data_IF_788168435195
#
_entry.id   IF_788168435195
#
_cell.length_a   1.000
_cell.length_b   1.000
_cell.length_c   1.000
_cell.angle_alpha   90.00
_cell.angle_beta   90.00
_cell.angle_gamma   90.00
#
_symmetry.space_group_name_H-M   'P 1'
#
loop_
_entity.id
_entity.type
_entity.pdbx_description
1 polymer ?
#
# COMPACT_ATOMS: atom_id res chain seq x y z
N UNK A 1 -5.05 -2.09 -10.53
CA UNK A 1 -4.36 -1.76 -12.11
C UNK A 1 -3.21 -2.35 -12.26
N UNK A 2 -3.62 -3.30 -13.25
CA UNK A 2 -2.03 -3.70 -13.88
C UNK A 2 -1.88 -3.83 -15.18
N UNK A 3 -1.25 -2.54 -15.66
CA UNK A 3 -1.27 -2.02 -17.61
C UNK A 3 -0.02 -2.59 -18.02
N UNK A 4 -0.31 -3.75 -19.23
CA UNK A 4 0.43 -4.53 -19.96
C UNK A 4 1.00 -4.18 -21.59
N UNK A 5 1.63 -3.94 -21.81
CA UNK A 5 2.26 -3.86 -22.79
C UNK A 5 2.28 -5.06 -24.57
N UNK A 6 0.99 -4.39 -25.75
CA UNK A 6 1.15 -4.92 -26.26
C UNK A 6 2.72 -5.35 -27.49
N UNK A 7 3.06 -3.99 -27.52
CA UNK A 7 5.00 -4.00 -27.75
C UNK A 7 5.41 -3.86 -26.72
N UNK A 8 6.18 -4.17 -26.07
CA UNK A 8 7.77 -3.92 -25.66
C UNK A 8 8.33 -2.31 -25.92
N UNK A 9 8.35 -1.53 -24.81
CA UNK A 9 9.10 -0.11 -24.66
C UNK A 9 10.71 -0.46 -25.14
N UNK A 10 11.42 -0.31 -25.63
CA UNK A 10 12.75 0.00 -25.97
C UNK A 10 13.91 0.88 -24.66
N UNK A 11 13.07 1.25 -23.76
CA UNK A 11 13.27 1.43 -22.59
C UNK A 11 12.73 1.93 -21.27
N UNK A 12 13.17 1.80 -20.75
CA UNK A 12 12.73 2.15 -18.95
C UNK A 12 12.15 3.52 -19.20
N UNK A 13 13.14 4.27 -19.87
CA UNK A 13 13.00 6.12 -19.55
C UNK A 13 11.33 5.96 -20.68
N UNK A 14 11.52 5.01 -21.92
CA UNK A 14 10.14 5.19 -22.35
C UNK A 14 8.78 4.56 -21.91
N UNK A 15 9.02 3.69 -20.88
CA UNK A 15 7.93 3.50 -20.55
C UNK A 15 7.17 4.09 -19.40
N UNK A 16 8.63 4.72 -18.66
CA UNK A 16 8.38 6.25 -18.12
C UNK A 16 7.34 6.98 -18.28
N UNK A 17 7.98 7.32 -19.21
CA UNK A 17 7.31 8.07 -20.50
C UNK A 17 5.74 7.71 -20.57
N UNK A 18 5.85 6.86 -21.01
CA UNK A 18 4.09 6.15 -21.42
C UNK A 18 3.39 6.15 -20.39
N UNK A 19 3.58 5.99 -19.31
CA UNK A 19 2.62 6.13 -17.90
C UNK A 19 2.46 7.51 -17.72
N UNK A 20 3.33 8.33 -17.80
CA UNK A 20 3.04 9.78 -17.76
C UNK A 20 2.18 10.42 -18.52
N UNK A 21 2.27 10.10 -19.19
CA UNK A 21 1.31 10.50 -20.62
C UNK A 21 -0.23 9.92 -20.35
N UNK A 22 -0.05 8.30 -19.57
CA UNK A 22 -1.39 8.15 -19.00
C UNK A 22 -1.83 8.68 -18.28
N UNK A 23 -1.37 9.31 -17.00
CA UNK A 23 -1.51 10.29 -16.12
C UNK A 23 -2.05 11.51 -16.76
N UNK A 24 -1.70 11.95 -17.95
CA UNK A 24 -1.79 13.41 -18.25
C UNK A 24 -3.10 12.83 -19.09
N UNK A 25 -3.71 12.59 -19.89
CA UNK A 25 -4.62 11.81 -20.61
C UNK A 25 -5.48 11.64 -19.41
N UNK A 26 -5.72 11.01 -18.53
CA UNK A 26 -6.45 11.05 -17.50
C UNK A 26 -6.81 12.55 -16.39
N UNK A 27 -5.77 12.85 -16.09
CA UNK A 27 -6.03 14.67 -15.57
C UNK A 27 -6.79 15.48 -16.21
N UNK A 28 -6.26 15.63 -17.91
CA UNK A 28 -7.33 16.14 -18.58
C UNK A 28 -8.49 15.53 -19.26
N UNK A 29 -9.32 14.51 -19.15
CA UNK A 29 -10.47 13.99 -19.17
C UNK A 29 -11.19 14.90 -17.98
N UNK A 30 -10.19 14.13 -16.30
CA UNK A 30 -10.97 14.93 -15.01
C UNK A 30 -11.34 16.04 -15.49
N UNK A 31 -10.60 16.77 -15.84
CA UNK A 31 -11.00 18.27 -16.05
C UNK A 31 -11.71 18.94 -17.04
N UNK A 32 -11.89 17.95 -18.02
CA UNK A 32 -13.19 18.50 -18.87
C UNK A 32 -14.61 18.01 -18.02
N UNK A 33 -14.41 17.02 -17.39
CA UNK A 33 -15.70 16.76 -16.49
C UNK A 33 -15.47 17.49 -14.79
N UNK A 34 -14.71 18.25 -15.10
CA UNK A 34 -15.47 19.71 -13.77
C UNK A 34 -14.89 18.85 -12.24
N UNK A 35 -13.78 17.90 -12.59
CA UNK A 35 -13.22 17.05 -11.62
C UNK A 35 -11.98 16.85 -10.47
N UNK A 36 -11.73 16.89 -9.93
CA UNK A 36 -10.35 17.13 -9.51
C UNK A 36 -9.32 16.27 -10.02
N UNK A 37 -8.18 16.44 -9.85
CA UNK A 37 -6.54 15.61 -10.76
C UNK A 37 -6.94 14.24 -9.88
N UNK A 38 -6.41 13.15 -10.26
CA UNK A 38 -6.66 12.08 -9.65
C UNK A 38 -5.29 11.91 -9.02
N UNK A 39 -5.86 11.15 -7.85
CA UNK A 39 -4.63 10.78 -7.00
C UNK A 39 -4.06 9.79 -7.17
N UNK A 40 -3.03 9.17 -7.06
CA UNK A 40 -2.44 7.96 -8.00
C UNK A 40 -1.20 7.31 -7.12
N UNK A 41 -0.81 6.43 -7.21
CA UNK A 41 0.58 5.88 -7.04
C UNK A 41 1.13 4.76 -7.96
N UNK A 42 2.23 4.77 -8.46
CA UNK A 42 2.40 3.47 -9.60
C UNK A 42 3.77 2.69 -9.04
N UNK A 43 4.08 1.93 -9.77
CA UNK A 43 5.03 1.23 -9.89
C UNK A 43 5.54 0.74 -11.44
N UNK A 44 6.31 0.63 -11.78
CA UNK A 44 7.27 -0.10 -13.07
C UNK A 44 8.10 -1.95 -12.98
N UNK A 45 7.42 -2.53 -13.22
CA UNK A 45 8.23 -3.83 -13.21
C UNK A 45 8.34 -3.76 -14.50
N UNK A 46 10.05 -4.40 -14.37
CA UNK A 46 10.63 -4.72 -16.03
C UNK A 46 11.87 -5.19 -15.48
N UNK A 47 12.35 -6.80 -15.98
CA UNK A 47 13.41 -7.25 -16.02
C UNK A 47 13.96 -8.28 -17.12
N UNK A 48 14.74 -7.67 -17.51
CA UNK A 48 15.25 -7.73 -19.39
C UNK A 48 15.55 -9.71 -19.20
N UNK A 49 14.72 -10.15 -20.44
CA UNK A 49 14.22 -11.23 -20.60
C UNK A 49 13.78 -12.26 -19.43
N UNK A 50 13.26 -11.71 -18.46
CA UNK A 50 12.66 -12.35 -17.62
C UNK A 50 11.14 -11.89 -17.47
N UNK A 51 10.55 -10.49 -17.26
CA UNK A 51 9.66 -9.71 -16.93
C UNK A 51 9.20 -9.12 -17.54
N UNK A 52 8.21 -8.76 -18.57
CA UNK A 52 7.62 -8.17 -19.33
C UNK A 52 7.49 -7.04 -18.67
N UNK A 53 7.67 -5.85 -19.14
CA UNK A 53 7.31 -4.23 -19.04
C UNK A 53 5.97 -4.21 -18.50
N UNK A 54 5.81 -3.78 -17.03
CA UNK A 54 3.70 -3.76 -16.92
C UNK A 54 4.30 -2.87 -15.93
N UNK A 55 2.83 -1.95 -15.58
CA UNK A 55 3.10 -1.21 -14.39
C UNK A 55 2.16 -1.55 -13.58
N UNK A 56 2.07 -1.61 -12.14
CA UNK A 56 1.12 -1.12 -11.47
C UNK A 56 0.60 -0.14 -10.69
N UNK A 57 -0.59 0.14 -10.39
CA UNK A 57 -0.73 1.69 -10.20
C UNK A 57 -2.50 1.68 -8.98
N UNK A 58 -2.23 2.04 -8.29
CA UNK A 58 -3.80 2.08 -7.86
C UNK A 58 -3.44 3.81 -8.16
N UNK A 59 -5.47 4.07 -8.20
CA UNK A 59 -5.91 5.11 -8.77
C UNK A 59 -6.97 5.23 -7.89
N UNK A 60 -7.56 6.91 -7.70
CA UNK A 60 -9.06 7.03 -6.98
C UNK A 60 -10.03 6.96 -8.02
N UNK A 61 -11.15 6.56 -7.62
CA UNK A 61 -12.20 6.54 -7.96
C UNK A 61 -12.68 8.07 -9.08
N UNK A 62 -11.93 8.89 -9.70
CA UNK A 62 -12.12 9.90 -10.77
C UNK A 62 -12.72 9.50 -11.88
N UNK A 63 -12.65 8.33 -12.66
CA UNK A 63 -13.11 7.95 -13.85
C UNK A 63 -13.02 6.18 -13.69
N UNK A 64 -14.19 5.75 -14.86
CA UNK A 64 -14.55 4.14 -14.52
C UNK A 64 -13.24 3.60 -15.06
N UNK A 65 -13.31 2.31 -14.98
CA UNK A 65 -12.42 1.07 -15.59
C UNK A 65 -12.25 1.65 -16.67
N UNK A 66 -13.28 1.51 -17.63
CA UNK A 66 -13.64 1.36 -18.85
C UNK A 66 -13.07 2.67 -19.76
N UNK A 67 -13.03 3.87 -18.98
CA UNK A 67 -12.47 5.03 -19.33
C UNK A 67 -10.81 4.95 -18.86
N UNK A 68 -10.70 4.50 -17.93
CA UNK A 68 -8.83 3.95 -17.67
C UNK A 68 -8.61 3.25 -18.07
N UNK A 69 -8.97 2.07 -19.06
CA UNK A 69 -8.29 1.29 -19.82
C UNK A 69 -8.49 2.16 -21.21
N UNK A 70 -9.72 2.38 -21.82
CA UNK A 70 -9.41 3.22 -23.35
C UNK A 70 -8.54 4.70 -23.22
N UNK A 71 -7.54 4.76 -21.99
CA UNK A 71 -6.41 6.02 -22.18
C UNK A 71 -5.57 5.27 -22.00
N UNK A 72 -5.54 4.02 -21.90
CA UNK A 72 -4.23 2.97 -21.80
C UNK A 72 -3.79 2.85 -23.14
N UNK A 73 -3.11 3.57 -23.87
CA UNK A 73 -2.95 3.12 -25.65
C UNK A 73 -1.95 2.21 -25.71
N UNK A 74 -1.63 1.37 -24.81
CA UNK A 74 -0.09 0.61 -24.94
C UNK A 74 -0.05 -0.61 -24.88
N UNK A 75 -1.21 -1.19 -24.76
CA UNK A 75 -1.39 -2.80 -24.60
C UNK A 75 -2.93 -3.01 -24.19
N UNK A 76 -3.26 -4.64 -24.68
CA UNK A 76 -4.92 -4.64 -24.28
C UNK A 76 -5.16 -5.58 -23.49
N UNK A 77 -4.57 -6.30 -22.73
CA UNK A 77 -4.30 -7.04 -21.96
C UNK A 77 -4.16 -6.81 -19.99
N UNK A 78 -5.14 -6.09 -19.88
CA UNK A 78 -4.81 -5.33 -18.85
C UNK A 78 -5.80 -5.98 -17.86
N UNK A 79 -5.92 -5.57 -16.36
CA UNK A 79 -6.09 -6.13 -15.34
C UNK A 79 -6.79 -4.75 -14.64
N UNK A 80 -7.89 -4.87 -14.76
CA UNK A 80 -8.88 -3.53 -14.08
C UNK A 80 -9.72 -4.00 -12.63
N UNK A 81 -9.46 -4.02 -11.22
CA UNK A 81 -10.63 -4.01 -10.37
C UNK A 81 -10.11 -3.05 -9.30
N UNK A 82 -11.41 -3.07 -8.36
CA UNK A 82 -11.91 -2.21 -7.48
C UNK A 82 -10.39 -2.41 -6.19
N UNK A 83 -10.01 -1.91 -5.23
CA UNK A 83 -9.42 -2.35 -4.64
C UNK A 83 -10.34 -3.35 -3.65
N UNK A 84 -9.90 -4.80 -3.35
CA UNK A 84 -10.53 -5.34 -1.90
C UNK A 84 -9.88 -4.77 -0.50
N UNK A 85 -10.45 -5.01 0.17
CA UNK A 85 -9.78 -4.73 1.79
C UNK A 85 -10.10 -6.28 1.92
N UNK A 86 -9.08 -7.31 2.26
CA UNK A 86 -9.26 -8.59 3.11
C UNK A 86 -8.96 -8.05 4.38
N UNK A 87 -8.60 -9.00 5.12
CA UNK A 87 -8.45 -8.68 6.81
C UNK A 87 -7.64 -7.99 7.22
N UNK A 88 -5.92 -8.15 6.60
CA UNK A 88 -5.05 -7.54 6.89
C UNK A 88 -5.25 -5.80 6.26
N UNK A 89 -6.30 -5.53 5.17
CA UNK A 89 -6.78 -4.23 5.09
C UNK A 89 -5.98 -4.11 3.15
N UNK A 90 -5.14 -3.72 3.15
CA UNK A 90 -4.28 -3.57 1.86
C UNK A 90 -3.07 -4.21 1.77
N UNK A 91 -2.77 -4.50 3.22
CA UNK A 91 -1.08 -4.74 3.62
C UNK A 91 -0.52 -6.01 2.51
N UNK A 92 -1.56 -6.90 1.82
CA UNK A 92 -1.12 -7.68 0.69
C UNK A 92 -0.70 -6.94 -0.71
N UNK A 93 -1.38 -5.97 -0.99
CA UNK A 93 -1.25 -4.86 -2.38
C UNK A 93 -0.18 -3.90 -1.96
N UNK A 94 0.00 -3.20 -0.53
CA UNK A 94 1.56 -2.62 -0.37
C UNK A 94 2.91 -3.42 -0.31
N UNK A 95 2.39 -4.97 0.05
CA UNK A 95 3.64 -5.13 0.10
C UNK A 95 4.47 -5.96 -1.00
N UNK A 96 2.86 -6.44 -2.51
CA UNK A 96 3.33 -6.35 -3.31
C UNK A 96 3.85 -5.28 -4.02
N UNK A 97 3.52 -3.86 -4.30
CA UNK A 97 3.52 -2.56 -4.76
C UNK A 97 5.12 -2.30 -4.64
N UNK A 98 5.62 -3.16 -3.28
CA UNK A 98 6.62 -2.39 -2.64
C UNK A 98 8.00 -3.76 -3.32
N UNK A 99 7.37 -4.20 -4.03
CA UNK A 99 8.96 -5.19 -4.30
C UNK A 99 9.98 -4.64 -4.96
N UNK A 100 10.61 -5.69 -5.21
CA UNK A 100 12.44 -4.99 -6.04
C UNK A 100 11.65 -3.68 -6.87
N UNK A 101 12.48 -2.55 -7.29
CA UNK A 101 12.27 -1.29 -7.89
C UNK A 101 12.59 -1.89 -8.96
N UNK A 102 12.22 -1.55 -10.16
CA UNK A 102 12.89 -1.18 -11.70
C UNK A 102 13.38 0.50 -11.62
N UNK A 103 14.77 0.84 -11.61
CA UNK A 103 15.17 1.89 -11.60
C UNK A 103 15.73 2.44 -10.15
N UNK A 104 15.84 3.46 -9.97
CA UNK A 104 16.30 4.47 -8.65
C UNK A 104 15.58 4.67 -7.83
N UNK A 105 13.40 4.63 -8.06
CA UNK A 105 12.61 5.09 -7.37
C UNK A 105 11.71 3.92 -7.09
N UNK A 106 11.61 3.10 -5.73
CA UNK A 106 10.57 2.19 -5.76
C UNK A 106 8.92 2.22 -6.09
N UNK A 107 8.42 3.47 -6.09
CA UNK A 107 7.41 3.91 -6.53
C UNK A 107 7.12 5.28 -7.06
N UNK A 108 6.15 5.53 -7.56
CA UNK A 108 5.88 7.25 -7.96
C UNK A 108 4.65 7.54 -7.65
N UNK A 109 4.32 8.93 -7.30
CA UNK A 109 3.09 9.04 -6.63
C UNK A 109 2.55 10.40 -7.69
N UNK A 110 1.37 11.14 -7.65
CA UNK A 110 1.21 11.95 -7.66
C UNK A 110 0.94 13.09 -6.80
N UNK A 111 1.46 14.09 -7.03
CA UNK A 111 2.08 15.61 -6.02
C UNK A 111 1.10 15.47 -4.62
N UNK A 112 1.51 16.35 -3.88
CA UNK A 112 0.74 16.46 -2.49
C UNK A 112 -0.06 15.29 -2.09
N UNK A 113 -0.10 13.78 -2.39
CA UNK A 113 -1.34 13.16 -2.56
C UNK A 113 -1.16 12.05 -1.28
N UNK A 114 -0.13 11.61 -0.87
CA UNK A 114 0.21 10.79 -0.03
C UNK A 114 0.57 11.57 1.75
N UNK A 115 -0.27 11.67 2.57
CA UNK A 115 0.17 12.46 3.84
C UNK A 115 0.99 11.21 4.67
N UNK A 116 1.90 12.12 5.20
CA UNK A 116 3.36 11.80 5.54
C UNK A 116 2.20 10.36 7.09
N UNK A 117 2.54 9.38 7.17
CA UNK A 117 2.09 8.80 8.57
C UNK A 117 2.39 9.78 9.73
N UNK A 118 1.11 9.50 10.37
CA UNK A 118 1.50 10.07 11.73
C UNK A 118 2.35 9.94 12.74
N UNK A 119 3.76 9.76 12.87
CA UNK A 119 4.58 9.41 14.15
C UNK A 119 4.37 10.15 15.32
N UNK A 120 3.60 8.71 16.03
CA UNK A 120 3.63 9.85 17.61
C UNK A 120 4.85 8.57 18.57
N UNK A 121 5.43 9.59 19.19
CA UNK A 121 6.73 9.12 20.44
C UNK A 121 5.88 9.11 20.96
N UNK A 122 6.47 7.95 21.89
CA UNK A 122 5.84 7.90 23.58
C UNK A 122 6.92 7.05 24.23
N UNK A 123 7.09 7.94 25.41
CA UNK A 123 8.32 6.93 26.67
C UNK A 123 7.56 6.26 27.59
N UNK A 124 6.08 6.63 27.99
CA UNK A 124 6.06 6.39 29.10
C UNK A 124 4.83 4.99 29.27
N UNK A 125 4.65 4.95 28.17
CA UNK A 125 3.35 3.71 28.23
C UNK A 125 3.70 2.70 28.31
N UNK A 126 5.07 1.89 27.69
CA UNK A 126 5.36 0.83 27.46
C UNK A 126 7.15 0.78 28.47
N UNK A 127 6.92 0.15 29.89
CA UNK A 127 8.58 0.06 30.39
C UNK A 127 9.03 -1.13 30.01
N UNK A 128 10.22 -1.67 30.35
CA UNK A 128 10.96 -2.74 30.19
C UNK A 128 10.66 -3.94 30.85
N UNK A 129 9.60 -3.86 31.66
CA UNK A 129 9.37 -4.71 32.75
C UNK A 129 7.82 -5.15 32.00
N UNK A 130 7.12 -4.30 30.72
CA UNK A 130 6.53 -4.73 29.97
C UNK A 130 6.84 -5.06 28.99
N UNK A 131 7.71 -4.63 28.07
CA UNK A 131 8.42 -5.95 26.82
C UNK A 131 9.26 -7.20 27.27
N UNK A 132 10.01 -7.70 28.64
CA UNK A 132 9.55 -8.72 29.19
C UNK A 132 8.89 -9.32 29.38
N UNK A 133 7.78 -9.36 29.86
CA UNK A 133 6.25 -9.98 29.94
C UNK A 133 5.96 -10.06 28.57
N UNK A 134 5.67 -8.91 27.83
CA UNK A 134 5.02 -9.71 26.33
C UNK A 134 6.33 -10.62 25.41
N UNK A 135 7.34 -10.76 26.01
CA UNK A 135 8.77 -11.62 25.34
C UNK A 135 8.43 -13.03 25.93
N UNK A 136 7.88 -13.14 26.91
CA UNK A 136 7.95 -14.08 27.91
C UNK A 136 6.29 -15.22 27.26
N UNK A 137 5.26 -14.32 27.05
CA UNK A 137 4.25 -15.01 27.01
C UNK A 137 3.13 -13.82 25.68
N UNK A 138 3.35 -14.16 24.51
CA UNK A 138 2.66 -13.48 23.21
C UNK A 138 1.05 -13.06 23.75
N UNK A 139 -0.19 -13.57 24.78
CA UNK A 139 -1.22 -12.99 25.17
C UNK A 139 -0.96 -11.42 25.75
N UNK A 140 0.17 -11.12 26.29
CA UNK A 140 0.13 -9.95 27.11
C UNK A 140 0.33 -9.34 26.70
N UNK A 141 0.76 -9.19 24.94
CA UNK A 141 0.88 -7.98 23.48
C UNK A 141 -0.45 -7.84 23.79
N UNK A 142 -1.38 -8.71 23.15
CA UNK A 142 -2.90 -8.22 23.02
C UNK A 142 -3.16 -7.75 23.30
N UNK A 143 -3.57 -8.30 24.93
CA UNK A 143 -4.16 -7.65 26.03
C UNK A 143 -3.39 -6.39 26.37
N UNK A 144 -2.65 -5.95 26.61
CA UNK A 144 -1.84 -4.85 26.94
C UNK A 144 -2.19 -3.65 25.39
N UNK A 145 -1.96 -3.98 24.51
CA UNK A 145 -2.19 -2.81 23.23
C UNK A 145 -3.83 -2.73 23.33
N UNK A 146 -4.94 -3.63 23.74
CA UNK A 146 -6.03 -3.85 23.49
C UNK A 146 -6.43 -2.78 24.60
N UNK A 147 -5.73 -2.85 25.61
CA UNK A 147 -5.51 -1.94 27.06
C UNK A 147 -5.45 -0.35 26.44
N UNK A 148 -4.25 0.22 26.25
CA UNK A 148 -3.49 1.35 25.63
C UNK A 148 -4.53 1.37 24.49
N UNK A 149 -4.88 0.93 23.45
CA UNK A 149 -5.00 1.36 22.43
C UNK A 149 -6.84 1.24 21.97
N UNK A 150 -7.82 1.94 22.68
CA UNK A 150 -9.18 1.73 22.51
C UNK A 150 -9.58 1.90 21.19
N UNK A 151 -10.43 1.25 20.55
CA UNK A 151 -11.15 1.68 19.43
C UNK A 151 -10.26 0.95 18.03
N UNK A 152 -9.10 -0.17 18.50
CA UNK A 152 -8.22 -0.30 17.68
C UNK A 152 -8.47 -2.31 17.83
N UNK A 153 -8.58 -2.74 16.55
CA UNK A 153 -8.81 -4.47 16.36
C UNK A 153 -6.82 -4.57 16.35
N UNK A 154 -6.62 -5.66 17.39
CA UNK A 154 -5.59 -6.44 16.86
C UNK A 154 -5.60 -6.80 16.01
N UNK A 155 -4.16 -7.07 15.79
CA UNK A 155 -4.00 -8.31 13.96
C UNK A 155 -2.63 -9.52 14.63
N UNK A 156 -1.73 -8.39 14.86
CA UNK A 156 -1.02 -9.36 15.16
C UNK A 156 0.46 -8.70 15.68
N UNK A 157 1.75 -9.77 16.18
CA UNK A 157 3.11 -8.86 16.63
C UNK A 157 3.96 -9.94 16.04
N UNK A 158 4.91 -9.65 16.52
CA UNK A 158 6.40 -9.69 16.25
C UNK A 158 7.18 -9.59 17.48
N UNK A 159 8.15 -10.10 18.11
CA UNK A 159 8.94 -10.02 18.88
C UNK A 159 10.16 -10.10 18.38
N UNK A 160 11.34 -9.08 18.75
CA UNK A 160 12.81 -9.57 18.12
C UNK A 160 13.50 -9.19 19.30
N UNK A 161 14.89 -9.76 19.90
CA UNK A 161 15.27 -10.15 20.19
C UNK A 161 17.00 -9.59 19.81
N UNK A 162 17.62 -8.45 20.40
CA UNK A 162 18.80 -8.00 19.69
C UNK A 162 19.80 -8.90 20.58
N UNK A 163 20.66 -9.78 19.77
CA UNK A 163 21.86 -10.76 20.27
C UNK A 163 23.07 -10.00 20.97
N UNK A 164 22.92 -8.53 20.72
CA UNK A 164 24.54 -7.75 20.71
C UNK A 164 23.79 -6.66 22.27
N UNK A 165 22.52 -6.30 22.43
CA UNK A 165 22.55 -6.05 23.51
C UNK A 165 21.37 -6.22 24.23
N UNK A 166 21.07 -7.64 23.69
CA UNK A 166 19.85 -8.33 24.50
C UNK A 166 18.28 -6.98 24.76
N UNK A 167 18.39 -6.30 23.85
CA UNK A 167 17.23 -5.19 23.39
C UNK A 167 15.59 -5.81 23.18
N UNK A 168 14.68 -5.80 23.25
CA UNK A 168 13.51 -6.43 23.01
C UNK A 168 12.89 -5.41 22.15
N UNK A 169 12.46 -5.71 20.83
CA UNK A 169 11.68 -5.01 19.89
C UNK A 169 10.36 -5.43 19.86
N UNK A 170 9.30 -4.94 20.22
CA UNK A 170 7.94 -5.36 19.60
C UNK A 170 7.23 -4.77 18.67
N UNK A 171 7.02 -5.64 17.05
CA UNK A 171 6.38 -4.66 16.18
C UNK A 171 5.08 -5.37 16.30
N UNK A 172 3.90 -4.17 16.62
CA UNK A 172 2.59 -5.10 16.35
C UNK A 172 1.56 -4.11 15.48
N UNK A 173 0.56 -4.35 14.61
CA UNK A 173 -0.48 -4.12 13.86
C UNK A 173 -1.42 -4.04 14.52
N UNK A 174 -2.04 -2.78 14.56
CA UNK A 174 -3.62 -2.54 15.06
C UNK A 174 -4.15 -1.76 13.78
N UNK A 175 -5.66 -2.84 13.32
CA UNK A 175 -6.89 -1.80 12.89
C UNK A 175 -7.72 -0.98 13.37
N UNK A 176 -7.81 -0.03 12.77
CA UNK A 176 -8.77 1.32 13.57
C UNK A 176 -10.32 0.17 13.25
N UNK A 177 -10.96 0.05 14.44
CA UNK A 177 -12.38 -0.39 14.93
C UNK A 177 -13.47 -0.17 13.64
N UNK A 178 -14.12 -1.21 12.60
CA UNK A 178 -14.98 -0.42 11.37
C UNK A 178 -16.11 -1.27 12.14
N UNK A 179 -17.34 -0.58 12.93
CA UNK A 179 -18.78 -1.15 12.98
C UNK A 179 -19.61 -1.88 12.05
N UNK A 180 -18.90 -1.93 10.35
CA UNK A 180 -19.02 -2.31 9.78
C UNK A 180 -18.78 -4.19 9.42
N UNK A 181 -17.39 -3.87 10.09
CA UNK A 181 -16.89 -5.42 10.10
C UNK A 181 -16.24 -6.01 10.97
N UNK A 182 -16.71 -5.28 12.20
CA UNK A 182 -16.17 -5.98 13.69
C UNK A 182 -17.61 -5.86 14.27
N UNK A 183 -18.98 -5.05 13.80
CA UNK A 183 -19.91 -5.55 14.41
C UNK A 183 -21.23 -6.50 14.43
N UNK A 184 -20.83 -7.27 13.63
CA UNK A 184 -21.50 -8.57 13.28
C UNK A 184 -21.20 -10.06 14.17
N UNK A 185 -20.58 -10.20 15.28
CA UNK A 185 -19.99 -10.87 16.05
C UNK A 185 -20.55 -11.06 17.53
N UNK A 186 -21.99 -10.71 17.40
CA UNK A 186 -22.96 -10.91 18.22
C UNK A 186 -24.19 -11.80 18.14
N UNK A 187 -23.99 -12.56 17.90
CA UNK A 187 -25.12 -13.69 17.46
C UNK A 187 -24.95 -15.21 18.29
#
# INVERSE_FOLDING_TARGET
>A
ITFTYTKEPESLEEALKDIRNFFRRVNERLKKQGKRRAKYLYITEWQEDEVRCHHHLVIDRGLTMDELNRLWKKGRRNELRPIDYDEDGVTGMANYITKKPCGKRRWNTSRGNLKQPTIQKNHSTFKRKHARAMKEDFSVIERMLKQEYKGYVFKNAQVFVNQVNAGIYIYAQLRKWDPIKDGDNSG
#
